data_IF_212385080554
#
_entry.id   IF_212385080554
#
_cell.length_a   1.000
_cell.length_b   1.000
_cell.length_c   1.000
_cell.angle_alpha   90.00
_cell.angle_beta   90.00
_cell.angle_gamma   90.00
#
_symmetry.space_group_name_H-M   'P 1'
#
loop_
_entity.id
_entity.type
_entity.pdbx_description
1 polymer ?
#
# COMPACT_ATOMS: atom_id res chain seq x y z
N UNK A 1 37.93 -4.97 15.53
CA UNK A 1 37.12 -6.19 15.80
C UNK A 1 35.67 -5.26 15.66
N UNK A 2 35.39 -4.45 16.99
CA UNK A 2 33.94 -4.12 17.20
C UNK A 2 33.28 -2.93 16.21
N UNK A 3 34.80 -2.56 16.30
CA UNK A 3 34.24 -1.52 14.93
C UNK A 3 33.77 -2.12 13.52
N UNK A 4 34.66 -3.03 13.48
CA UNK A 4 34.25 -3.89 12.38
C UNK A 4 33.22 -4.68 12.21
N UNK A 5 32.15 -5.47 13.37
CA UNK A 5 31.24 -5.97 13.20
C UNK A 5 30.01 -4.92 13.10
N UNK A 6 30.49 -3.27 13.71
CA UNK A 6 29.37 -2.60 13.81
C UNK A 6 29.18 -2.01 12.15
N UNK A 7 30.32 -2.10 11.15
CA UNK A 7 30.22 -1.87 10.11
C UNK A 7 29.39 -2.88 9.00
N UNK A 8 29.51 -4.32 9.19
CA UNK A 8 28.90 -5.19 8.73
C UNK A 8 27.48 -5.35 9.06
N UNK A 9 26.95 -5.17 10.15
CA UNK A 9 25.80 -5.13 11.41
C UNK A 9 25.28 -3.70 10.03
N UNK A 10 25.64 -2.70 9.79
CA UNK A 10 24.68 -1.08 9.35
C UNK A 10 24.84 -1.82 7.79
N UNK A 11 25.76 -2.11 6.94
CA UNK A 11 25.66 -2.39 5.56
C UNK A 11 24.29 -3.33 5.44
N UNK A 12 24.71 -4.56 5.89
CA UNK A 12 23.54 -5.59 5.93
C UNK A 12 22.19 -4.51 6.29
N UNK A 13 21.90 -4.11 7.59
CA UNK A 13 20.82 -3.53 7.66
C UNK A 13 20.02 -2.44 6.25
N UNK A 14 21.28 -1.53 6.11
CA UNK A 14 20.71 -1.01 4.67
C UNK A 14 20.56 -1.72 3.33
N UNK A 15 21.14 -2.93 2.75
CA UNK A 15 21.07 -3.81 2.13
C UNK A 15 19.48 -4.02 2.05
N UNK A 16 19.22 -5.14 3.49
CA UNK A 16 17.83 -5.21 3.44
C UNK A 16 17.23 -4.45 3.28
N UNK A 17 17.12 -3.11 3.96
CA UNK A 17 16.01 -2.21 3.62
C UNK A 17 15.70 -1.60 2.27
N UNK A 18 16.88 -1.35 1.71
CA UNK A 18 16.87 -1.18 0.39
C UNK A 18 16.47 -2.25 -0.75
N UNK A 19 16.69 -3.23 -0.50
CA UNK A 19 16.05 -4.16 -1.32
C UNK A 19 14.59 -4.34 -1.16
N UNK A 20 14.26 -4.19 0.55
CA UNK A 20 12.60 -3.87 0.83
C UNK A 20 12.18 -3.00 0.09
N UNK A 21 12.64 -2.15 -0.11
CA UNK A 21 11.90 -0.91 -1.27
C UNK A 21 11.74 -0.73 -2.50
N UNK A 22 12.88 -1.45 -2.67
CA UNK A 22 13.37 -1.34 -4.40
C UNK A 22 12.21 -2.76 -4.92
N UNK A 23 11.92 -3.88 -4.20
CA UNK A 23 11.27 -5.20 -4.39
C UNK A 23 9.57 -4.87 -4.63
N UNK A 24 8.95 -3.60 -3.78
CA UNK A 24 7.95 -2.79 -4.22
C UNK A 24 7.54 -2.66 -5.42
N UNK A 25 8.88 -1.73 -6.20
CA UNK A 25 8.61 -1.31 -7.36
C UNK A 25 9.03 -2.48 -9.04
N UNK A 26 9.90 -3.33 -8.13
CA UNK A 26 10.20 -4.15 -9.26
C UNK A 26 9.54 -5.56 -9.32
N UNK A 27 9.19 -5.99 -8.16
CA UNK A 27 8.30 -7.46 -8.49
C UNK A 27 6.78 -7.47 -8.40
N UNK A 28 6.24 -8.24 -9.27
CA UNK A 28 4.95 -8.32 -9.52
C UNK A 28 4.17 -8.66 -8.69
N UNK A 29 2.75 -7.58 -8.42
CA UNK A 29 1.99 -8.38 -7.61
C UNK A 29 0.72 -8.65 -7.78
N UNK A 30 0.08 -9.75 -7.25
CA UNK A 30 -1.29 -10.02 -8.07
C UNK A 30 -2.28 -9.11 -7.97
N UNK A 31 -2.22 -7.98 -7.31
CA UNK A 31 -2.77 -6.42 -7.18
C UNK A 31 -2.81 -5.56 -8.37
N UNK A 32 -1.72 -5.88 -9.04
CA UNK A 32 -1.35 -5.71 -10.47
C UNK A 32 -2.01 -5.87 -11.75
N UNK A 33 -3.26 -6.69 -11.80
CA UNK A 33 -4.35 -7.29 -12.60
C UNK A 33 -5.02 -5.81 -12.34
N UNK A 34 -5.18 -5.22 -11.14
CA UNK A 34 -6.51 -4.87 -10.42
C UNK A 34 -6.04 -3.62 -10.74
N UNK A 35 -6.92 -2.79 -11.87
CA UNK A 35 -7.35 -1.19 -12.56
C UNK A 35 -7.14 -0.19 -11.30
N UNK A 36 -6.76 0.97 -11.36
CA UNK A 36 -6.83 2.35 -10.68
C UNK A 36 -6.13 3.55 -10.42
N UNK A 37 -6.33 4.66 -10.21
CA UNK A 37 -5.84 5.77 -10.52
C UNK A 37 -4.47 5.84 -10.68
N UNK A 38 -3.75 6.56 -11.83
CA UNK A 38 -2.35 6.89 -12.09
C UNK A 38 -1.91 7.23 -10.27
N UNK A 39 -0.86 7.05 -9.65
CA UNK A 39 -0.06 7.84 -8.83
C UNK A 39 0.11 9.13 -9.01
N UNK A 40 -0.12 9.97 -8.19
CA UNK A 40 0.64 11.53 -8.38
C UNK A 40 2.01 11.52 -8.42
N UNK A 41 2.04 10.66 -7.84
CA UNK A 41 3.95 10.72 -7.74
C UNK A 41 4.54 9.26 -6.79
N UNK A 42 5.76 9.05 -7.33
CA UNK A 42 6.20 7.76 -7.05
C UNK A 42 6.84 7.18 -5.56
N UNK A 43 6.80 8.54 -4.89
CA UNK A 43 7.12 8.13 -3.38
C UNK A 43 6.08 8.52 -2.58
N UNK A 44 4.93 9.71 -2.70
CA UNK A 44 3.61 9.67 -2.03
C UNK A 44 2.70 8.68 -3.25
N UNK A 45 2.40 8.72 -3.68
CA UNK A 45 1.10 7.96 -4.63
C UNK A 45 0.06 8.72 -4.35
N UNK A 46 -0.75 7.93 -3.84
CA UNK A 46 -2.53 8.65 -3.92
C UNK A 46 -2.27 8.88 -2.91
N UNK A 47 -1.98 8.83 -1.85
CA UNK A 47 -2.15 9.22 -0.50
C UNK A 47 -2.55 10.39 -0.23
N UNK A 48 -1.84 11.59 -0.93
CA UNK A 48 -2.42 12.93 -0.40
C UNK A 48 -3.63 13.43 -0.95
N UNK A 49 -4.61 12.81 -2.11
CA UNK A 49 -5.78 12.84 -2.91
C UNK A 49 -6.67 11.96 -1.90
N UNK A 50 -6.03 10.78 -1.20
CA UNK A 50 -7.42 10.15 -0.56
C UNK A 50 -7.50 10.38 0.75
N UNK A 51 -6.06 11.31 1.68
CA UNK A 51 -6.50 12.08 3.15
C UNK A 51 -6.59 13.57 2.86
N UNK A 52 -7.14 13.95 1.43
CA UNK A 52 -7.44 15.42 1.36
C UNK A 52 -8.38 15.80 2.11
N UNK A 53 -8.75 16.61 2.91
CA UNK A 53 -9.57 17.78 3.59
C UNK A 53 -10.78 17.68 2.74
N UNK A 54 -10.48 17.83 1.55
CA UNK A 54 -12.16 18.20 0.32
C UNK A 54 -11.86 16.97 -0.39
N UNK A 55 -11.14 16.08 -0.18
CA UNK A 55 -11.11 14.93 -1.53
C UNK A 55 -12.38 13.92 -2.26
N UNK A 56 -13.16 14.27 -1.58
CA UNK A 56 -14.71 13.65 -1.75
C UNK A 56 -14.70 13.93 -3.24
N UNK A 57 -14.77 14.81 -3.91
CA UNK A 57 -14.50 14.82 -5.60
C UNK A 57 -13.58 13.72 -5.79
N UNK A 58 -12.24 13.08 -5.60
CA UNK A 58 -11.25 12.97 -6.20
C UNK A 58 -11.65 11.66 -6.08
N UNK A 59 -12.66 10.89 -4.67
CA UNK A 59 -13.10 9.44 -4.31
C UNK A 59 -14.15 9.61 -5.23
N UNK A 60 -15.46 9.90 -5.26
CA UNK A 60 -16.31 9.70 -6.38
C UNK A 60 -15.55 9.65 -7.84
N UNK A 61 -14.70 10.84 -8.18
CA UNK A 61 -13.95 10.33 -9.66
C UNK A 61 -13.13 9.28 -9.82
N UNK A 62 -12.29 8.54 -9.10
CA UNK A 62 -11.82 7.41 -8.99
C UNK A 62 -12.94 6.03 -8.79
N UNK A 63 -13.66 6.07 -8.02
CA UNK A 63 -14.93 5.13 -7.89
C UNK A 63 -16.14 5.17 -9.51
N UNK A 64 -16.34 6.05 -10.03
CA UNK A 64 -16.71 6.18 -11.44
C UNK A 64 -16.06 5.47 -12.67
N UNK A 65 -15.00 6.10 -12.23
CA UNK A 65 -13.69 5.67 -13.45
C UNK A 65 -13.45 3.88 -13.07
N UNK A 66 -13.01 3.41 -12.01
CA UNK A 66 -12.63 1.97 -11.87
C UNK A 66 -13.21 1.67 -10.96
N UNK A 67 -14.34 1.30 -10.47
CA UNK A 67 -15.61 0.72 -10.07
C UNK A 67 -15.49 0.84 -8.62
N UNK A 68 -15.93 -0.72 -8.06
CA UNK A 68 -16.31 -0.81 -6.64
C UNK A 68 -14.69 -1.41 -5.84
N UNK A 69 -13.87 -1.86 -6.79
CA UNK A 69 -12.19 -2.30 -6.25
C UNK A 69 -11.79 -1.82 -6.89
N UNK A 70 -10.39 -1.21 -6.88
CA UNK A 70 -9.60 -0.79 -7.69
C UNK A 70 -8.29 -0.45 -6.74
N UNK A 71 -7.23 -0.69 -7.08
CA UNK A 71 -5.80 -0.59 -6.56
C UNK A 71 -5.25 0.63 -6.83
N UNK A 72 -4.66 1.05 -4.97
CA UNK A 72 -4.54 2.69 -5.15
C UNK A 72 -2.74 2.71 -4.60
N UNK A 73 -1.79 3.52 -4.87
CA UNK A 73 -0.59 3.52 -4.55
C UNK A 73 -0.60 3.98 -3.34
N UNK A 74 0.52 3.67 -1.91
CA UNK A 74 0.58 4.01 -0.87
C UNK A 74 2.56 4.82 -0.78
N UNK A 75 2.67 5.05 -0.05
CA UNK A 75 3.60 5.75 0.23
C UNK A 75 4.91 4.54 -0.01
N UNK A 76 5.97 5.21 -0.46
CA UNK A 76 7.51 4.30 -0.99
C UNK A 76 6.76 3.19 -2.43
N UNK A 77 5.74 3.46 -2.76
CA UNK A 77 4.94 2.09 -4.15
C UNK A 77 4.18 1.51 -3.34
N UNK A 78 4.23 1.28 -2.12
CA UNK A 78 3.09 0.69 -1.74
C UNK A 78 1.74 -0.14 -2.51
N UNK A 79 1.42 -0.60 -2.81
CA UNK A 79 0.30 -0.85 -3.30
C UNK A 79 -1.20 -1.24 -2.24
N UNK A 80 -1.95 -0.89 -2.15
CA UNK A 80 -3.40 -0.98 -1.50
C UNK A 80 -4.66 -1.20 -2.54
N UNK A 81 -5.28 -2.14 -2.01
CA UNK A 81 -6.32 -2.49 -2.33
C UNK A 81 -7.42 -1.51 -1.34
N UNK A 82 -8.02 -0.50 -2.69
CA UNK A 82 -9.31 0.27 -2.22
C UNK A 82 -10.77 -0.41 -2.74
N UNK A 83 -11.64 -0.57 -1.45
CA UNK A 83 -12.86 -1.21 -1.72
C UNK A 83 -13.80 -0.26 -1.26
N UNK A 84 -15.08 -0.60 -2.36
CA UNK A 84 -16.68 -0.29 -1.77
C UNK A 84 -17.35 -1.31 -2.26
N UNK A 85 -17.36 -2.53 -2.40
CA UNK A 85 -18.16 -3.50 -2.37
C UNK A 85 -18.39 -4.25 -1.17
N UNK A 86 -19.37 -4.25 -0.79
CA UNK A 86 -20.29 -4.76 0.23
C UNK A 86 -19.99 -6.03 0.47
N UNK A 87 -20.14 -7.16 -0.49
CA UNK A 87 -19.84 -8.32 -0.82
C UNK A 87 -18.09 -8.53 -0.09
N UNK A 88 -17.23 -7.74 -0.83
CA UNK A 88 -16.07 -7.94 -0.17
C UNK A 88 -15.98 -7.68 0.96
N UNK A 89 -15.89 -6.31 1.38
CA UNK A 89 -15.90 -5.93 2.60
C UNK A 89 -16.60 -6.70 4.27
N UNK A 90 -17.73 -7.52 3.48
CA UNK A 90 -18.16 -8.43 4.61
C UNK A 90 -17.07 -9.82 4.50
N UNK A 91 -16.60 -9.47 3.78
CA UNK A 91 -15.56 -10.80 3.91
C UNK A 91 -14.68 -10.51 4.39
N UNK A 92 -13.63 -9.45 4.15
CA UNK A 92 -12.53 -8.90 4.80
C UNK A 92 -12.88 -8.33 6.24
N UNK A 93 -14.07 -7.67 6.83
CA UNK A 93 -14.22 -7.23 8.17
C UNK A 93 -14.95 -8.61 9.15
N UNK A 94 -15.55 -9.69 8.37
CA UNK A 94 -16.67 -10.04 9.24
C UNK A 94 -16.37 -12.34 8.92
N UNK A 95 -16.61 -12.31 8.08
CA UNK A 95 -16.69 -13.72 7.96
C UNK A 95 -14.84 -14.32 7.76
N UNK A 96 -14.06 -13.58 6.89
CA UNK A 96 -12.64 -14.40 7.07
C UNK A 96 -11.56 -13.14 7.98
N UNK A 97 -12.02 -12.73 9.07
CA UNK A 97 -11.32 -12.08 9.65
C UNK A 97 -10.10 -12.29 10.20
N UNK A 98 -9.56 -13.66 10.71
CA UNK A 98 -8.78 -14.04 10.84
C UNK A 98 -7.89 -14.43 9.67
N UNK A 99 -7.71 -14.27 8.39
CA UNK A 99 -7.14 -14.10 7.46
C UNK A 99 -6.29 -13.35 6.92
N UNK A 100 -6.90 -11.90 7.46
CA UNK A 100 -6.42 -10.59 7.50
C UNK A 100 -5.99 -10.23 8.65
N UNK A 101 -4.19 -9.50 8.76
CA UNK A 101 -4.04 -8.89 9.36
C UNK A 101 -4.05 -7.79 9.46
N UNK A 102 -4.38 -6.96 10.80
CA UNK A 102 -5.21 -5.35 11.62
C UNK A 102 -3.85 -4.94 10.77
N UNK A 103 -4.59 -3.83 10.26
CA UNK A 103 -3.41 -2.44 10.00
C UNK A 103 -2.76 -2.09 11.01
N UNK A 104 -1.39 -1.61 11.04
CA UNK A 104 -0.53 -1.61 12.39
C UNK A 104 -0.55 -0.21 13.03
N UNK A 105 -1.50 0.22 12.88
CA UNK A 105 -2.17 1.10 13.55
C UNK A 105 -3.29 0.81 14.60
N UNK A 106 -3.54 -0.55 14.36
CA UNK A 106 -4.93 -0.73 15.31
C UNK A 106 -3.83 -1.83 16.48
N UNK A 107 -2.95 -2.45 15.91
CA UNK A 107 -1.83 -3.29 17.00
C UNK A 107 -1.75 -2.64 18.07
N UNK A 108 -2.17 -2.93 19.33
CA UNK A 108 -1.79 -2.50 20.75
C UNK A 108 -0.60 -2.77 20.87
#
# INVERSE_FOLDING_TARGET
MASDVARTVAVISIAGLSWKLLRRYIVNSPLDCVPGPPALSSIIGNIAQLFDMYGWKYHYDIQKQYGSVMKVKGLLGERMLYLYDPKALHHVLVKDQHVYEEGAGFLK
#
